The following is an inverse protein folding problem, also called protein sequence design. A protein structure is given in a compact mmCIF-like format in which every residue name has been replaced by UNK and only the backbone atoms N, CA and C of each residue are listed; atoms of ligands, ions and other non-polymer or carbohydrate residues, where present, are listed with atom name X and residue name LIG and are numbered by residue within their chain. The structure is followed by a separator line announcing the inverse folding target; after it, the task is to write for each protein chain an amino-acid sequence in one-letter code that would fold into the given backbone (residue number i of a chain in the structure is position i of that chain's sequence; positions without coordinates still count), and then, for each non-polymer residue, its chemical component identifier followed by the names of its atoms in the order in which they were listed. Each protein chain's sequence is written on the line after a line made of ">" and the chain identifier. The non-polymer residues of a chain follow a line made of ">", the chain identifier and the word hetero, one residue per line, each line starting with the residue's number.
data_IF_800603999550
#
_entry.id   IF_800603999550
#
_cell.length_a   1.000
_cell.length_b   1.000
_cell.length_c   1.000
_cell.angle_alpha   90.00
_cell.angle_beta   90.00
_cell.angle_gamma   90.00
#
_symmetry.space_group_name_H-M   'P 1'
#
loop_
_entity.id
_entity.type
_entity.pdbx_description
1 polymer ?
#
# COMPACT_ATOMS: atom_id res chain seq x y z
N UNK A 1 2.02 29.54 16.83
CA UNK A 1 1.45 28.63 17.99
C UNK A 1 -0.06 28.64 17.48
N UNK A 2 -0.65 27.21 17.25
CA UNK A 2 -2.30 26.89 17.21
C UNK A 2 -2.99 27.65 18.34
N UNK A 3 -3.99 28.61 18.17
CA UNK A 3 -4.90 28.93 19.95
C UNK A 3 -6.06 28.24 19.46
N UNK A 4 -7.05 28.34 20.85
CA UNK A 4 -8.54 27.78 20.80
C UNK A 4 -8.88 28.60 19.15
N UNK A 5 -8.82 29.89 19.08
CA UNK A 5 -9.51 30.83 18.20
C UNK A 5 -9.12 30.44 16.56
N UNK A 6 -8.11 30.17 16.63
CA UNK A 6 -7.34 29.36 15.21
C UNK A 6 -8.15 28.04 15.05
N UNK A 7 -8.59 27.36 16.11
CA UNK A 7 -8.71 26.07 15.73
C UNK A 7 -10.29 25.98 15.24
N UNK A 8 -11.07 27.07 15.91
CA UNK A 8 -12.37 27.22 16.11
C UNK A 8 -12.51 27.83 14.72
N UNK A 9 -11.87 28.42 13.59
CA UNK A 9 -12.06 28.97 12.85
C UNK A 9 -11.67 27.79 11.08
N UNK A 10 -10.76 26.89 11.56
CA UNK A 10 -10.06 25.82 10.78
C UNK A 10 -11.30 24.88 11.07
N UNK A 11 -12.05 24.85 12.67
CA UNK A 11 -13.89 23.54 12.52
C UNK A 11 -14.85 23.88 11.73
N UNK A 12 -15.22 25.68 11.68
CA UNK A 12 -16.26 26.47 10.78
C UNK A 12 -15.41 26.62 9.42
N UNK A 13 -14.26 25.36 8.93
CA UNK A 13 -14.08 25.55 7.31
C UNK A 13 -14.60 24.13 7.13
N UNK A 14 -14.54 23.34 8.01
CA UNK A 14 -15.28 21.88 7.45
C UNK A 14 -16.33 21.34 6.74
N UNK A 15 -17.53 22.02 6.63
CA UNK A 15 -18.78 21.92 6.05
C UNK A 15 -18.13 22.21 4.64
N UNK A 16 -17.34 23.21 4.44
CA UNK A 16 -16.81 23.75 3.07
C UNK A 16 -15.90 22.40 2.04
N UNK A 17 -14.56 22.54 3.67
CA UNK A 17 -14.00 20.66 3.24
C UNK A 17 -14.96 19.65 2.20
N UNK A 18 -15.95 19.65 3.20
CA UNK A 18 -16.29 18.27 3.05
C UNK A 18 -17.16 18.60 2.18
N UNK A 19 -17.76 19.21 1.04
CA UNK A 19 -18.48 20.26 0.04
C UNK A 19 -17.53 20.18 -1.02
N UNK A 20 -16.61 21.10 -0.99
CA UNK A 20 -15.33 21.38 -2.52
C UNK A 20 -13.91 20.90 -2.13
N UNK A 21 -13.59 19.92 -1.16
CA UNK A 21 -12.15 19.75 -0.85
C UNK A 21 -11.68 19.02 -1.88
N UNK A 22 -12.35 18.01 -2.86
CA UNK A 22 -11.83 17.53 -3.90
C UNK A 22 -11.57 18.51 -5.00
N UNK A 23 -12.18 19.67 -5.20
CA UNK A 23 -12.03 20.66 -5.93
C UNK A 23 -10.74 21.34 -5.83
N UNK A 24 -10.58 21.78 -4.56
CA UNK A 24 -9.32 22.30 -3.79
C UNK A 24 -8.22 22.00 -4.59
N UNK A 25 -8.43 20.47 -4.10
CA UNK A 25 -7.30 19.70 -3.97
C UNK A 25 -6.68 19.41 -5.73
N UNK A 26 -7.79 19.36 -6.51
CA UNK A 26 -7.08 19.22 -7.93
C UNK A 26 -7.14 20.43 -8.21
N UNK A 27 -7.32 21.72 -7.53
CA UNK A 27 -6.92 23.17 -7.85
C UNK A 27 -5.29 22.75 -7.52
N UNK A 28 -5.09 22.34 -6.44
CA UNK A 28 -3.36 22.87 -5.45
C UNK A 28 -2.54 21.50 -6.85
N UNK A 29 -3.09 20.74 -6.62
CA UNK A 29 -2.14 19.55 -7.82
C UNK A 29 -1.64 20.07 -9.14
N UNK A 30 -2.87 21.08 -10.05
CA UNK A 30 -2.43 21.78 -10.90
C UNK A 30 -1.64 22.83 -10.95
N UNK A 31 -1.86 23.52 -9.86
CA UNK A 31 -1.01 24.67 -9.35
C UNK A 31 0.30 24.04 -9.34
N UNK A 32 0.52 23.50 -8.55
CA UNK A 32 1.97 22.62 -7.73
C UNK A 32 2.64 22.44 -9.26
N UNK A 33 1.95 21.64 -10.05
CA UNK A 33 2.72 21.08 -11.24
C UNK A 33 3.27 21.91 -12.22
N UNK A 34 2.44 23.24 -12.14
CA UNK A 34 2.71 24.17 -13.20
C UNK A 34 3.81 24.95 -12.69
N UNK A 35 4.24 25.24 -11.34
CA UNK A 35 5.17 25.87 -10.77
C UNK A 35 6.68 24.67 -10.63
N UNK A 36 6.07 23.47 -10.36
CA UNK A 36 7.07 22.41 -9.71
C UNK A 36 7.14 21.21 -10.58
N UNK A 37 7.18 21.28 -12.12
CA UNK A 37 7.16 20.27 -12.81
C UNK A 37 7.84 19.05 -12.37
N UNK A 38 9.31 19.19 -12.26
CA UNK A 38 9.64 17.78 -11.54
C UNK A 38 9.09 17.08 -10.35
N UNK A 39 7.96 17.97 -9.59
CA UNK A 39 7.52 17.10 -9.21
C UNK A 39 6.82 15.80 -9.61
N UNK A 40 6.59 15.90 -10.98
CA UNK A 40 5.53 14.92 -11.93
C UNK A 40 6.50 13.67 -11.34
N UNK A 41 7.54 13.77 -11.02
CA UNK A 41 8.67 12.12 -10.84
C UNK A 41 8.79 11.91 -9.70
N UNK A 42 8.18 12.12 -8.64
CA UNK A 42 7.66 11.90 -7.51
C UNK A 42 6.03 10.66 -7.28
N UNK A 43 5.05 12.21 -7.69
CA UNK A 43 3.71 11.60 -8.05
C UNK A 43 3.55 10.22 -8.78
N UNK A 44 2.35 9.52 -8.51
CA UNK A 44 1.76 8.70 -9.68
C UNK A 44 0.78 9.40 -10.35
N UNK A 45 1.51 9.80 -11.35
CA UNK A 45 0.83 10.21 -12.72
C UNK A 45 -0.64 9.57 -12.75
N UNK A 46 -0.48 8.15 -13.07
CA UNK A 46 -2.09 6.98 -12.94
C UNK A 46 -3.27 7.74 -11.75
N UNK A 47 -2.84 7.75 -10.66
CA UNK A 47 -3.59 8.00 -9.73
C UNK A 47 -3.57 9.82 -9.69
N UNK A 48 -2.86 10.48 -10.30
CA UNK A 48 -3.24 11.86 -10.44
C UNK A 48 -4.58 12.08 -11.79
N UNK A 49 -4.51 11.52 -13.03
CA UNK A 49 -5.49 11.68 -14.38
C UNK A 49 -6.65 10.54 -13.31
N UNK A 50 -6.69 9.68 -12.76
CA UNK A 50 -8.14 9.17 -11.88
C UNK A 50 -8.73 9.66 -11.04
N UNK A 51 -7.79 10.64 -10.52
CA UNK A 51 -8.38 11.67 -9.79
C UNK A 51 -8.13 10.95 -8.44
N UNK A 52 -7.96 9.72 -7.70
CA UNK A 52 -7.85 9.04 -6.75
C UNK A 52 -6.89 9.92 -5.40
N UNK A 53 -5.97 10.27 -5.92
CA UNK A 53 -4.77 11.50 -5.66
C UNK A 53 -5.53 12.45 -4.72
N UNK A 54 -6.11 12.99 -5.61
CA UNK A 54 -7.11 14.39 -5.17
C UNK A 54 -8.15 14.16 -4.08
N UNK A 55 -8.88 13.22 -4.57
CA UNK A 55 -9.51 12.56 -3.27
C UNK A 55 -8.96 12.18 -2.22
N UNK A 56 -7.87 11.27 -2.04
CA UNK A 56 -6.78 11.54 -0.91
C UNK A 56 -6.40 12.29 0.07
N UNK A 57 -6.06 13.16 -0.84
CA UNK A 57 -5.74 14.47 0.05
C UNK A 57 -6.71 15.23 0.67
N UNK A 58 -7.41 15.70 -0.15
CA UNK A 58 -9.23 15.97 0.07
C UNK A 58 -9.40 15.49 1.55
N UNK A 59 -9.73 13.96 1.60
CA UNK A 59 -10.11 13.08 3.13
C UNK A 59 -9.06 13.73 3.91
N UNK A 60 -7.91 13.65 3.97
CA UNK A 60 -6.98 13.71 5.08
C UNK A 60 -6.70 15.25 5.39
N UNK A 61 -7.49 16.04 4.49
CA UNK A 61 -6.90 17.42 5.06
C UNK A 61 -8.06 17.93 5.92
N UNK A 62 -9.41 16.98 5.28
CA UNK A 62 -10.75 17.07 6.14
C UNK A 62 -10.76 16.43 7.48
N UNK A 63 -10.12 15.39 7.87
CA UNK A 63 -9.82 14.41 8.42
C UNK A 63 -9.06 15.40 9.78
N UNK A 64 -7.69 16.16 9.21
CA UNK A 64 -6.81 16.32 9.80
C UNK A 64 -7.64 17.89 10.62
N UNK A 65 -8.41 18.80 9.77
CA UNK A 65 -9.60 19.42 10.19
C UNK A 65 -10.31 19.37 11.35
N UNK A 66 -10.82 18.12 11.14
CA UNK A 66 -12.09 17.68 12.20
C UNK A 66 -11.66 17.42 13.71
N UNK A 67 -10.46 16.59 13.56
CA UNK A 67 -9.31 16.46 14.61
C UNK A 67 -8.47 17.43 15.06
N UNK A 68 -8.59 18.82 14.82
CA UNK A 68 -7.56 20.01 15.22
C UNK A 68 -7.53 19.89 16.48
N UNK A 69 -8.24 19.89 17.62
CA UNK A 69 -8.09 19.83 18.87
C UNK A 69 -7.90 19.17 19.23
N UNK A 70 -7.66 17.17 18.57
CA UNK A 70 -6.45 16.25 19.43
C UNK A 70 -5.94 15.99 17.81
N UNK A 71 -4.98 15.83 16.83
CA UNK A 71 -4.20 15.67 16.05
C UNK A 71 -3.44 14.18 16.39
N UNK A 72 -4.00 13.46 17.53
CA UNK A 72 -3.17 12.30 17.81
C UNK A 72 -3.70 11.58 18.01
N UNK A 73 -5.22 11.72 17.50
CA UNK A 73 -5.91 10.29 16.67
C UNK A 73 -5.78 10.15 15.67
N UNK A 74 -4.91 10.59 14.79
CA UNK A 74 -4.24 10.40 13.32
C UNK A 74 -3.35 9.80 13.65
N UNK A 75 -2.39 9.72 14.40
CA UNK A 75 -1.62 9.05 14.69
C UNK A 75 -0.91 7.75 13.66
N UNK A 76 -2.27 7.01 14.04
CA UNK A 76 -2.12 5.38 12.74
C UNK A 76 -2.08 6.39 10.90
N UNK A 77 -2.81 7.33 10.96
CA UNK A 77 -3.09 7.91 9.61
C UNK A 77 -1.24 8.01 8.91
N UNK A 78 -1.13 9.17 10.40
CA UNK A 78 0.57 9.14 9.92
C UNK A 78 1.65 8.38 9.97
N UNK A 79 1.68 7.30 10.78
CA UNK A 79 2.43 6.12 10.54
C UNK A 79 2.19 5.66 9.07
N UNK A 80 1.20 5.45 8.58
CA UNK A 80 1.07 4.75 7.25
C UNK A 80 1.15 6.11 6.21
N UNK A 81 1.30 6.91 6.14
CA UNK A 81 1.45 8.05 5.32
C UNK A 81 3.26 8.12 5.34
N UNK A 82 3.53 8.20 6.89
CA UNK A 82 5.24 8.20 6.47
C UNK A 82 5.99 6.99 5.95
N UNK A 83 5.29 5.67 6.54
CA UNK A 83 6.16 4.76 5.63
C UNK A 83 5.90 4.69 4.11
N UNK A 84 5.28 5.39 3.56
CA UNK A 84 4.89 6.01 1.96
C UNK A 84 5.64 7.01 1.76
N UNK A 85 5.57 7.87 1.82
CA UNK A 85 6.95 8.87 1.96
C UNK A 85 8.14 8.75 2.26
N UNK A 86 8.85 7.59 2.96
CA UNK A 86 9.91 7.35 3.10
C UNK A 86 10.22 6.63 1.90
N UNK A 87 9.41 5.64 1.63
CA UNK A 87 9.83 4.39 0.90
C UNK A 87 9.80 5.88 -1.05
N UNK A 88 9.13 6.73 -1.06
CA UNK A 88 9.14 7.79 -1.88
C UNK A 88 10.38 9.05 -1.92
N UNK A 89 11.25 8.65 -0.70
CA UNK A 89 12.32 9.84 -0.51
C UNK A 89 12.19 11.01 -0.15
N UNK A 90 10.63 11.33 0.52
CA UNK A 90 10.13 12.50 0.70
C UNK A 90 11.15 13.28 1.62
N UNK A 91 11.24 14.37 1.22
CA UNK A 91 11.87 15.52 2.26
C UNK A 91 11.52 16.55 2.56
N UNK A 92 11.84 17.32 3.77
CA UNK A 92 11.60 18.39 4.54
C UNK A 92 11.09 19.72 3.55
N UNK A 93 11.79 19.60 2.19
CA UNK A 93 11.83 20.79 1.58
C UNK A 93 10.34 20.92 0.33
N UNK A 94 10.18 19.85 0.13
CA UNK A 94 8.83 19.58 -0.27
C UNK A 94 7.32 19.79 0.22
N UNK A 95 7.49 19.92 1.56
CA UNK A 95 6.49 19.97 2.66
C UNK A 95 6.21 21.48 2.21
N UNK A 96 7.82 22.39 2.52
CA UNK A 96 7.45 23.65 2.14
C UNK A 96 6.71 24.13 0.66
N UNK A 97 7.29 23.18 -0.59
CA UNK A 97 6.07 23.68 -1.31
C UNK A 97 4.60 23.18 -1.70
N UNK A 98 4.56 22.09 -0.73
CA UNK A 98 3.03 21.63 -0.77
C UNK A 98 2.17 22.86 -0.53
N UNK A 99 3.13 23.34 1.37
CA UNK A 99 2.36 24.62 2.23
C UNK A 99 1.92 25.48 1.58
N UNK A 100 3.40 26.06 0.35
CA UNK A 100 2.57 26.83 -0.20
C UNK A 100 1.74 27.37 -1.67
N UNK A 101 2.00 26.21 -1.88
CA UNK A 101 0.60 25.57 -3.07
C UNK A 101 -1.05 25.44 -2.56
N UNK A 102 -1.00 24.70 -1.63
CA UNK A 102 -2.17 24.47 -0.62
C UNK A 102 -2.89 25.87 -0.50
N UNK A 103 -2.25 26.65 0.58
CA UNK A 103 -2.44 27.79 1.09
C UNK A 103 -2.56 29.10 -0.09
N UNK A 104 -2.04 28.95 -1.07
CA UNK A 104 -2.68 29.95 -2.46
C UNK A 104 -3.57 29.13 -2.78
N UNK A 105 -3.98 27.95 -3.00
CA UNK A 105 -5.33 27.25 -3.68
C UNK A 105 -6.22 27.90 -2.62
N UNK A 106 -5.82 27.62 -1.15
CA UNK A 106 -7.56 27.86 -0.19
C UNK A 106 -7.26 29.40 -0.60
N UNK A 107 -6.84 30.42 -0.91
CA UNK A 107 -7.15 31.59 -0.90
C UNK A 107 -7.70 31.86 -2.72
N UNK A 108 -7.07 31.52 -3.68
CA UNK A 108 -7.89 31.20 -4.84
C UNK A 108 -8.94 30.69 -5.35
N UNK A 109 -9.66 29.48 -4.25
CA UNK A 109 -10.60 28.46 -4.77
C UNK A 109 -11.76 29.49 -3.56
N UNK A 110 -11.16 29.90 -2.38
CA UNK A 110 -12.32 30.16 -1.38
C UNK A 110 -12.79 31.69 -1.34
N UNK A 111 -12.04 32.76 -2.79
CA UNK A 111 -12.07 33.92 -2.40
C UNK A 111 -12.45 34.68 -1.62
N UNK A 112 -13.68 35.60 -1.05
CA UNK A 112 -13.65 36.60 -0.02
C UNK A 112 -13.92 35.78 0.66
N UNK A 113 -14.02 34.35 0.92
CA UNK A 113 -14.23 33.68 2.31
C UNK A 113 -12.91 32.70 3.00
N UNK A 114 -11.93 33.03 1.88
CA UNK A 114 -10.48 33.26 2.97
C UNK A 114 -9.89 34.67 3.03
N UNK A 115 -10.38 35.17 3.92
CA UNK A 115 -10.11 35.99 5.00
C UNK A 115 -8.46 35.81 5.47
N UNK A 116 -8.09 37.14 5.77
CA UNK A 116 -6.97 36.70 6.61
C UNK A 116 -6.56 36.21 8.02
N UNK A 117 -8.06 36.21 8.87
CA UNK A 117 -7.62 34.77 9.34
C UNK A 117 -8.01 33.54 9.20
N UNK A 118 -8.52 33.54 8.30
CA UNK A 118 -8.78 32.17 7.94
C UNK A 118 -7.24 31.77 7.46
N UNK A 119 -6.52 32.17 6.20
CA UNK A 119 -5.51 31.70 6.14
C UNK A 119 -4.33 31.64 7.02
N UNK A 120 -4.39 32.83 7.78
CA UNK A 120 -3.22 32.63 9.32
C UNK A 120 -3.82 31.32 9.51
N UNK A 121 -4.86 30.99 9.99
CA UNK A 121 -5.16 29.89 11.01
C UNK A 121 -4.73 28.56 10.19
N UNK A 122 -4.84 28.60 8.84
CA UNK A 122 -4.49 27.46 8.00
C UNK A 122 -3.10 27.72 7.74
N UNK A 123 -2.16 28.71 8.02
CA UNK A 123 -0.54 28.55 7.81
C UNK A 123 -0.41 27.45 9.18
N UNK A 124 -1.58 28.28 9.97
CA UNK A 124 -0.20 27.48 11.40
C UNK A 124 -0.61 26.05 11.40
N UNK A 125 -2.20 25.58 10.96
CA UNK A 125 -2.59 24.61 11.28
C UNK A 125 -1.23 23.24 10.37
N UNK A 126 -1.09 24.04 8.84
CA UNK A 126 -0.27 23.51 7.96
C UNK A 126 0.71 23.07 8.63
N UNK A 127 1.32 24.14 9.14
CA UNK A 127 3.11 24.01 9.70
C UNK A 127 3.32 22.96 10.94
N UNK A 128 2.36 23.18 11.55
CA UNK A 128 2.00 22.35 12.83
C UNK A 128 1.75 20.34 12.39
N UNK A 129 1.12 20.24 11.41
CA UNK A 129 0.75 18.94 10.27
C UNK A 129 2.03 18.49 9.80
N UNK A 130 2.47 19.96 9.51
CA UNK A 130 4.17 19.68 8.73
C UNK A 130 5.34 19.20 9.24
N UNK A 131 5.53 19.90 9.85
CA UNK A 131 6.11 19.62 11.46
C UNK A 131 6.27 18.28 11.99
N UNK A 132 4.99 17.38 12.25
CA UNK A 132 4.46 16.03 12.82
C UNK A 132 4.84 15.34 11.70
N UNK A 133 4.49 15.63 10.89
CA UNK A 133 5.20 14.45 9.16
C UNK A 133 6.41 14.72 10.04
N UNK A 134 7.31 15.49 9.24
CA UNK A 134 8.47 15.68 9.28
C UNK A 134 8.95 14.94 10.12
N UNK A 135 8.98 15.22 11.18
CA UNK A 135 9.61 14.76 12.75
C UNK A 135 9.16 13.18 12.84
N UNK A 136 8.34 12.71 12.69
CA UNK A 136 8.05 10.87 12.58
C UNK A 136 8.42 10.68 11.04
N UNK A 137 8.78 10.97 10.13
CA UNK A 137 9.07 10.39 9.13
C UNK A 137 10.91 10.70 9.49
N UNK A 138 11.85 11.77 9.53
CA UNK A 138 12.94 11.66 10.09
C UNK A 138 13.47 10.84 11.58
N UNK A 139 12.35 10.29 12.11
CA UNK A 139 12.30 9.27 13.12
C UNK A 139 12.71 8.01 11.87
N UNK A 140 11.63 8.03 11.19
CA UNK A 140 12.02 6.36 10.19
C UNK A 140 13.19 6.34 9.63
N UNK A 141 13.70 7.35 9.10
CA UNK A 141 15.13 7.58 8.59
C UNK A 141 15.72 6.98 9.46
N UNK A 142 16.34 7.57 10.52
CA UNK A 142 17.34 7.15 11.37
C UNK A 142 17.17 5.45 11.73
N UNK A 143 15.95 5.23 12.33
CA UNK A 143 15.67 4.04 12.37
C UNK A 143 16.50 2.92 11.12
N UNK A 144 16.13 3.41 9.96
CA UNK A 144 16.64 2.67 8.70
C UNK A 144 18.38 2.67 8.79
N UNK A 145 18.71 3.81 9.06
CA UNK A 145 20.09 3.66 9.26
C UNK A 145 21.26 2.78 10.37
N UNK A 146 20.38 2.70 10.93
CA UNK A 146 20.66 1.76 12.01
C UNK A 146 20.82 0.52 11.53
N UNK A 147 20.01 -0.29 11.03
CA UNK A 147 19.51 -1.40 10.25
C UNK A 147 20.72 -1.98 9.20
N UNK A 148 21.50 -3.06 9.86
CA UNK A 148 22.47 -3.85 9.01
C UNK A 148 21.41 -4.09 7.58
N UNK A 149 22.40 -3.58 6.52
CA UNK A 149 22.14 -3.67 5.23
C UNK A 149 20.99 -2.75 4.61
N UNK A 150 20.76 -2.05 5.06
CA UNK A 150 19.43 -0.74 4.77
C UNK A 150 19.89 0.28 4.59
N UNK A 151 18.89 1.31 3.86
CA UNK A 151 19.59 2.29 2.95
C UNK A 151 18.38 3.74 3.05
N UNK A 152 19.01 4.49 2.94
CA UNK A 152 18.40 6.06 2.30
C UNK A 152 17.97 6.00 1.11
N UNK A 153 16.68 6.63 0.33
CA UNK A 153 17.03 6.96 -0.88
C UNK A 153 16.49 5.62 -2.06
N UNK A 154 17.38 5.99 -3.00
CA UNK A 154 17.43 4.83 -3.85
C UNK A 154 18.88 4.25 -4.18
N UNK A 155 18.61 2.85 -4.51
CA UNK A 155 20.05 2.05 -4.41
C UNK A 155 19.26 1.33 -5.40
N UNK A 156 20.72 1.17 -6.62
CA UNK A 156 20.52 -0.08 -7.70
C UNK A 156 20.39 -1.29 -7.74
N UNK A 157 19.15 -2.11 -8.53
CA UNK A 157 19.21 -3.59 -8.07
C UNK A 157 19.47 -3.89 -9.39
N UNK A 158 19.57 -5.19 -9.59
CA UNK A 158 19.80 -5.72 -11.31
C UNK A 158 18.91 -7.23 -11.51
N UNK A 159 17.86 -7.25 -11.96
CA UNK A 159 16.92 -8.06 -12.39
C UNK A 159 17.68 -9.52 -12.58
N UNK A 160 17.41 -10.01 -11.54
CA UNK A 160 18.76 -11.48 -12.16
C UNK A 160 17.47 -12.43 -12.61
N UNK A 161 16.05 -13.11 -11.97
CA UNK A 161 15.57 -13.09 -12.94
C UNK A 161 14.17 -13.36 -12.52
N UNK A 162 13.44 -13.25 -14.33
CA UNK A 162 11.95 -12.89 -14.39
C UNK A 162 10.78 -14.16 -14.48
N UNK A 163 10.24 -14.53 -14.01
CA UNK A 163 9.42 -15.86 -13.89
C UNK A 163 7.76 -15.24 -13.83
N UNK A 164 6.87 -16.15 -14.83
CA UNK A 164 5.90 -16.18 -15.05
C UNK A 164 5.27 -17.21 -14.17
N UNK A 165 4.05 -16.22 -13.40
CA UNK A 165 3.94 -17.29 -11.82
C UNK A 165 2.51 -17.57 -12.17
N UNK A 166 1.59 -16.68 -13.36
CA UNK A 166 0.33 -17.07 -14.05
C UNK A 166 0.12 -16.53 -15.10
N UNK A 167 -1.39 -16.32 -15.82
CA UNK A 167 -1.18 -15.41 -17.36
C UNK A 167 -1.44 -13.99 -17.05
N UNK A 168 -1.35 -13.50 -15.99
CA UNK A 168 -1.03 -12.03 -15.81
C UNK A 168 -0.20 -11.57 -14.48
N UNK A 169 0.44 -12.38 -13.57
CA UNK A 169 1.63 -12.27 -12.72
C UNK A 169 3.34 -12.66 -13.25
N UNK A 170 3.64 -11.38 -12.88
CA UNK A 170 5.39 -12.20 -13.57
C UNK A 170 5.83 -11.46 -11.92
N UNK A 171 6.97 -12.52 -11.53
CA UNK A 171 8.16 -12.18 -10.06
C UNK A 171 9.38 -11.83 -11.09
N UNK A 172 9.88 -10.68 -10.16
CA UNK A 172 10.94 -9.86 -10.41
C UNK A 172 11.88 -10.54 -9.37
N UNK A 173 12.93 -10.76 -9.56
CA UNK A 173 13.98 -11.16 -8.26
C UNK A 173 15.40 -10.55 -8.21
N UNK A 174 15.48 -9.62 -7.48
CA UNK A 174 16.58 -8.00 -7.36
C UNK A 174 17.03 -8.41 -6.67
N UNK A 175 18.24 -8.63 -7.24
CA UNK A 175 19.69 -8.18 -6.61
C UNK A 175 20.40 -7.01 -6.27
N UNK A 176 21.24 -6.92 -4.98
CA UNK A 176 21.97 -5.47 -5.69
C UNK A 176 22.82 -5.44 -6.33
N UNK A 177 22.94 -4.20 -7.16
CA UNK A 177 24.10 -4.08 -8.01
C UNK A 177 25.84 -4.06 -7.58
N UNK A 178 25.43 -3.31 -6.28
CA UNK A 178 27.16 -3.32 -5.58
C UNK A 178 27.51 -4.66 -4.80
N UNK A 179 26.41 -5.55 -4.39
CA UNK A 179 27.00 -6.65 -4.06
C UNK A 179 27.25 -6.39 -2.28
N UNK A 180 26.53 -5.54 -1.57
CA UNK A 180 26.35 -5.06 -0.39
C UNK A 180 25.12 -5.85 0.28
N UNK A 181 25.30 -6.54 1.77
CA UNK A 181 23.70 -7.14 1.90
C UNK A 181 22.90 -6.06 1.95
N UNK A 182 21.74 -7.05 1.90
CA UNK A 182 20.23 -6.28 1.84
C UNK A 182 19.42 -6.43 3.37
N UNK A 183 18.35 -5.97 4.06
CA UNK A 183 17.89 -5.84 4.91
C UNK A 183 17.04 -7.09 4.90
N UNK A 184 16.93 -7.39 6.46
CA UNK A 184 16.08 -8.24 6.60
C UNK A 184 14.62 -7.97 6.62
N UNK A 185 14.15 -7.37 5.69
CA UNK A 185 12.90 -6.96 5.57
C UNK A 185 11.70 -7.78 6.90
N UNK A 186 10.36 -7.27 7.04
CA UNK A 186 9.39 -7.68 7.69
C UNK A 186 8.70 -8.42 6.94
N UNK A 187 8.28 -9.73 6.99
CA UNK A 187 6.96 -10.07 6.15
C UNK A 187 5.85 -9.47 5.73
N UNK A 188 5.19 -9.26 4.57
CA UNK A 188 4.30 -8.40 4.35
C UNK A 188 4.43 -7.03 4.21
N UNK A 189 6.24 -6.20 4.47
CA UNK A 189 6.66 -5.08 3.94
C UNK A 189 6.78 -5.18 2.30
N UNK A 190 6.87 -3.45 1.64
CA UNK A 190 7.24 -3.32 0.18
C UNK A 190 7.96 -2.90 0.25
N UNK A 191 8.10 -2.53 -1.26
CA UNK A 191 9.42 -1.66 -1.37
C UNK A 191 8.61 -0.95 -3.10
N UNK A 192 9.72 0.36 -2.97
CA UNK A 192 9.08 1.30 -4.39
C UNK A 192 10.22 1.16 -5.02
N UNK A 193 9.62 0.79 -6.81
CA UNK A 193 10.59 0.69 -7.62
C UNK A 193 10.51 1.77 -8.33
N UNK A 194 11.26 2.94 -8.73
CA UNK A 194 11.88 3.43 -10.17
C UNK A 194 11.72 3.54 -11.21
N UNK A 195 11.02 3.75 -12.62
CA UNK A 195 11.72 3.59 -13.40
C UNK A 195 11.24 4.58 -14.11
N UNK A 196 12.26 4.93 -15.16
CA UNK A 196 12.27 6.13 -16.30
C UNK A 196 11.06 5.69 -17.43
N UNK A 197 10.52 6.41 -17.62
CA UNK A 197 9.21 6.12 -19.10
C UNK A 197 9.65 7.04 -19.93
N UNK A 198 10.62 6.90 -21.23
CA UNK A 198 10.68 7.22 -22.31
C UNK A 198 9.70 8.31 -23.13
N UNK A 199 8.54 7.54 -22.90
CA UNK A 199 7.34 8.36 -23.72
C UNK A 199 6.79 9.14 -22.89
N UNK A 200 6.94 9.27 -21.86
CA UNK A 200 6.55 10.74 -20.87
C UNK A 200 7.51 11.82 -20.53
N UNK A 201 8.80 10.76 -20.94
CA UNK A 201 10.11 11.81 -19.80
C UNK A 201 10.07 12.18 -18.35
N UNK A 202 9.69 11.43 -17.76
CA UNK A 202 9.44 11.06 -16.54
C UNK A 202 9.99 9.78 -15.39
N UNK A 203 10.38 10.35 -14.85
CA UNK A 203 10.60 8.70 -13.95
C UNK A 203 9.11 8.42 -13.21
N UNK A 204 8.92 7.26 -12.97
CA UNK A 204 7.67 6.78 -12.57
C UNK A 204 7.89 5.86 -10.99
N UNK A 205 7.16 6.04 -10.08
CA UNK A 205 7.29 5.29 -8.91
C UNK A 205 6.01 4.45 -8.57
N UNK A 206 6.37 2.93 -7.93
CA UNK A 206 5.21 2.19 -7.80
C UNK A 206 5.68 1.05 -6.90
N UNK A 207 4.54 1.01 -5.25
CA UNK A 207 4.93 0.22 -4.34
C UNK A 207 4.57 -1.08 -5.04
N UNK A 208 5.35 -1.94 -4.41
CA UNK A 208 5.18 -3.41 -4.67
C UNK A 208 5.57 -4.47 -3.60
N UNK A 209 4.60 -5.11 -2.86
CA UNK A 209 4.61 -5.99 -1.93
C UNK A 209 6.21 -6.83 -1.80
N UNK A 210 6.69 -7.09 -0.98
CA UNK A 210 7.88 -8.08 -1.37
C UNK A 210 7.37 -9.39 -0.52
N UNK A 211 7.09 -10.79 -1.72
CA UNK A 211 6.68 -11.36 -2.08
C UNK A 211 7.71 -12.80 -1.56
N UNK A 212 8.44 -12.59 -0.95
CA UNK A 212 9.29 -13.53 -0.60
C UNK A 212 9.70 -13.70 0.81
N UNK A 213 10.03 -14.51 1.59
CA UNK A 213 10.53 -14.72 2.95
C UNK A 213 11.81 -13.78 3.10
N UNK A 214 11.78 -13.15 4.39
CA UNK A 214 13.22 -12.43 4.50
C UNK A 214 14.77 -13.67 3.63
N UNK A 215 15.62 -12.80 2.92
CA UNK A 215 16.54 -13.59 2.53
C UNK A 215 17.73 -12.76 2.79
N UNK A 216 19.41 -13.15 2.37
CA UNK A 216 20.40 -12.44 2.31
C UNK A 216 20.60 -12.14 0.62
N UNK A 217 19.60 -12.41 -0.14
CA UNK A 217 20.33 -12.62 -1.15
C UNK A 217 19.44 -11.54 -2.54
N UNK A 218 18.30 -11.52 -2.32
CA UNK A 218 17.37 -10.75 -3.20
C UNK A 218 16.10 -10.49 -2.45
N UNK A 219 15.31 -9.25 -3.07
CA UNK A 219 14.09 -9.44 -3.24
C UNK A 219 13.45 -9.71 -4.23
N UNK A 220 12.25 -10.42 -3.67
CA UNK A 220 11.08 -10.29 -5.11
C UNK A 220 10.00 -9.47 -4.99
N UNK A 221 9.77 -9.01 -5.60
CA UNK A 221 8.48 -8.40 -6.18
C UNK A 221 7.86 -9.33 -7.18
N UNK A 222 6.13 -9.64 -7.25
CA UNK A 222 5.62 -10.15 -8.27
C UNK A 222 4.24 -9.10 -8.51
N UNK A 223 4.40 -8.83 -9.70
CA UNK A 223 3.42 -7.83 -10.91
C UNK A 223 2.90 -8.30 -11.55
N UNK A 224 1.33 -8.03 -10.93
CA UNK A 224 0.13 -7.87 -12.18
C UNK A 224 -0.03 -6.95 -12.89
N UNK A 225 0.03 -7.73 -14.25
CA UNK A 225 -0.24 -6.92 -15.84
C UNK A 225 -1.73 -6.18 -15.44
N UNK A 226 -1.65 -4.70 -15.12
CA UNK A 226 -3.48 -4.41 -15.28
C UNK A 226 -3.54 -3.63 -16.33
N UNK A 227 -4.39 -4.25 -17.00
CA UNK A 227 -5.20 -3.88 -18.36
C UNK A 227 -6.42 -3.35 -18.02
N UNK A 228 -6.42 -2.33 -18.40
CA UNK A 228 -7.99 -1.24 -18.60
C UNK A 228 -8.58 -1.50 -19.78
N UNK A 229 -9.52 -0.90 -19.64
CA UNK A 229 -10.95 -1.27 -20.53
C UNK A 229 -10.15 -1.26 -22.22
N UNK A 230 -9.68 -0.58 -22.05
CA UNK A 230 -8.38 0.12 -23.38
C UNK A 230 -7.01 0.30 -23.30
N UNK A 231 -6.25 0.69 -23.88
CA UNK A 231 -4.92 0.84 -24.34
C UNK A 231 -4.55 1.90 -23.30
N UNK A 232 -5.05 2.90 -23.44
CA UNK A 232 -4.85 4.41 -22.71
C UNK A 232 -5.21 4.40 -21.24
N UNK A 233 -5.77 3.25 -20.57
CA UNK A 233 -6.25 3.14 -19.07
C UNK A 233 -5.27 1.46 -18.63
N UNK A 234 -4.36 1.58 -19.50
CA UNK A 234 -3.47 0.22 -19.26
C UNK A 234 -2.66 0.64 -17.66
N UNK A 235 -2.24 -0.13 -16.77
CA UNK A 235 -1.04 0.20 -15.84
C UNK A 235 0.28 0.49 -16.04
N UNK A 236 0.58 1.53 -16.48
CA UNK A 236 1.75 2.12 -17.54
C UNK A 236 2.84 1.26 -16.84
N UNK A 237 3.32 1.67 -15.44
CA UNK A 237 4.35 0.67 -14.50
C UNK A 237 4.27 -0.75 -14.88
N UNK A 238 3.02 -1.17 -14.61
CA UNK A 238 3.14 -2.97 -14.75
C UNK A 238 3.09 -3.37 -16.11
N UNK A 239 2.67 -2.73 -17.25
CA UNK A 239 2.88 -3.04 -18.77
C UNK A 239 4.63 -2.45 -18.69
N UNK A 240 5.04 -1.70 -18.36
CA UNK A 240 6.42 -1.30 -18.31
C UNK A 240 7.45 -2.36 -18.24
N UNK A 241 7.22 -2.68 -17.06
CA UNK A 241 7.78 -3.71 -16.00
C UNK A 241 8.16 -5.07 -16.88
N UNK A 242 6.45 -5.90 -17.70
CA UNK A 242 6.57 -7.01 -18.48
C UNK A 242 7.52 -6.73 -19.69
N UNK A 243 7.28 -5.10 -20.21
CA UNK A 243 7.52 -5.34 -21.38
C UNK A 243 8.57 -5.02 -21.82
N UNK A 244 9.58 -4.37 -21.01
CA UNK A 244 10.69 -3.24 -21.00
C UNK A 244 12.03 -3.82 -19.94
N UNK A 245 11.39 -4.45 -19.28
CA UNK A 245 12.36 -4.70 -17.86
C UNK A 245 12.69 -6.26 -18.38
N UNK A 246 13.94 -6.66 -18.61
CA UNK A 246 14.53 -7.69 -18.62
C UNK A 246 15.25 -8.33 -17.89
N UNK A 247 16.02 -9.62 -17.65
CA UNK A 247 17.15 -10.27 -16.89
C UNK A 247 18.44 -9.24 -17.48
N UNK A 248 18.97 -8.77 -16.31
CA UNK A 248 20.45 -8.20 -16.45
C UNK A 248 19.80 -6.95 -15.99
N UNK A 249 18.68 -6.53 -16.08
CA UNK A 249 18.28 -5.10 -16.59
C UNK A 249 18.68 -4.17 -15.39
N UNK A 250 19.02 -2.67 -14.63
CA UNK A 250 18.84 -2.43 -13.99
C UNK A 250 17.47 -1.39 -13.33
N UNK A 251 17.36 -1.31 -11.81
CA UNK A 251 15.98 -0.52 -11.32
C UNK A 251 16.48 -0.14 -10.03
N UNK A 252 16.09 0.90 -9.68
CA UNK A 252 16.30 1.47 -8.53
C UNK A 252 15.44 1.33 -7.27
N UNK A 253 15.44 0.82 -6.10
CA UNK A 253 14.95 0.27 -5.42
C UNK A 253 14.91 1.45 -3.98
N UNK A 254 13.79 1.72 -3.01
CA UNK A 254 13.69 2.01 -2.27
C UNK A 254 14.00 0.72 -1.01
N UNK A 255 14.53 1.40 0.35
CA UNK A 255 14.46 0.41 1.40
C UNK A 255 13.08 0.10 1.72
N UNK A 256 13.36 -1.13 2.43
CA UNK A 256 11.60 -1.82 2.60
C UNK A 256 11.01 -1.09 3.22
N UNK A 257 9.62 -0.69 3.53
CA UNK A 257 8.74 0.28 3.95
C UNK A 257 7.36 -0.66 4.72
N UNK A 258 6.23 -0.10 5.21
CA UNK A 258 5.52 -0.75 5.17
C UNK A 258 4.77 -1.14 7.24
N UNK A 259 3.92 -0.89 7.45
CA UNK A 259 3.38 -1.51 8.74
C UNK A 259 2.29 -2.64 9.33
N UNK A 260 1.94 -3.37 7.70
CA UNK A 260 1.16 -4.24 7.22
C UNK A 260 2.34 -5.26 7.38
N UNK A 261 2.56 -6.20 8.65
CA UNK A 261 3.69 -7.09 9.01
C UNK A 261 2.87 -8.41 9.82
N UNK A 262 3.90 -9.16 9.52
CA UNK A 262 3.27 -10.64 10.31
C UNK A 262 3.59 -10.51 11.83
N UNK A 263 2.55 -10.77 12.78
CA UNK A 263 2.99 -10.95 14.32
C UNK A 263 3.16 -11.81 14.64
N UNK A 264 4.33 -11.39 15.16
CA UNK A 264 4.85 -12.68 16.14
C UNK A 264 4.63 -13.45 17.76
N UNK A 265 2.82 -13.86 17.16
CA UNK A 265 2.22 -14.52 17.98
C UNK A 265 2.14 -15.52 17.90
N UNK A 266 1.34 -16.47 18.94
CA UNK A 266 1.38 -17.63 18.69
C UNK A 266 -0.38 -17.84 18.48
N UNK A 267 -1.06 -17.24 17.74
CA UNK A 267 -2.49 -16.93 17.55
C UNK A 267 -2.40 -17.92 16.09
N UNK A 268 -3.61 -18.23 15.49
CA UNK A 268 -4.12 -18.93 14.51
C UNK A 268 -4.00 -17.65 13.52
N UNK A 269 -3.31 -18.19 12.39
CA UNK A 269 -3.10 -17.30 11.26
C UNK A 269 -3.92 -17.44 10.39
N UNK A 270 -5.05 -16.40 9.86
CA UNK A 270 -5.74 -16.10 8.33
C UNK A 270 -6.03 -15.78 7.28
N UNK A 271 -5.02 -16.22 6.19
CA UNK A 271 -4.83 -15.01 5.19
C UNK A 271 -5.42 -15.60 4.71
N UNK A 272 -6.41 -14.24 3.77
CA UNK A 272 -6.76 -13.66 3.29
C UNK A 272 -7.07 -12.82 1.70
N UNK A 273 -7.05 -13.34 0.97
CA UNK A 273 -6.55 -12.65 -0.36
C UNK A 273 -7.23 -12.26 -1.58
N UNK A 274 -7.26 -11.74 -2.36
CA UNK A 274 -7.83 -11.28 -3.83
C UNK A 274 -6.84 -10.80 -4.51
N UNK A 275 -7.08 -11.62 -5.97
CA UNK A 275 -5.86 -11.31 -6.59
C UNK A 275 -4.82 -11.59 -6.73
N UNK A 276 -3.76 -10.12 -7.03
CA UNK A 276 -2.72 -10.07 -6.50
C UNK A 276 -2.07 -9.51 -5.04
N UNK A 277 -3.58 -8.84 -4.50
CA UNK A 277 -3.22 -9.25 -2.59
C UNK A 277 -2.79 -10.17 -2.08
N UNK A 278 -2.45 -11.60 -2.67
CA UNK A 278 -1.98 -12.43 -1.80
C UNK A 278 -0.34 -12.11 -1.70
N UNK A 279 0.43 -11.55 -2.59
CA UNK A 279 1.94 -10.84 -1.89
C UNK A 279 2.22 -10.65 -0.82
N UNK A 280 1.83 -9.87 0.18
CA UNK A 280 2.45 -9.75 1.15
C UNK A 280 1.78 -10.83 2.01
N UNK A 281 0.95 -11.71 1.85
CA UNK A 281 0.35 -12.34 2.41
C UNK A 281 1.54 -14.12 2.44
N UNK A 282 2.09 -14.38 1.11
CA UNK A 282 3.07 -15.38 0.77
C UNK A 282 3.71 -14.75 1.53
N UNK A 283 4.50 -14.33 1.52
CA UNK A 283 5.99 -13.25 1.94
C UNK A 283 5.55 -14.13 3.68
N UNK A 284 4.64 -13.77 4.05
CA UNK A 284 4.31 -14.13 5.66
C UNK A 284 4.19 -15.96 5.58
N UNK A 285 3.49 -16.05 4.70
CA UNK A 285 3.19 -17.77 4.93
C UNK A 285 4.77 -18.39 4.40
N UNK A 286 5.51 -17.96 3.70
CA UNK A 286 7.10 -18.52 3.20
C UNK A 286 7.80 -18.21 4.67
N UNK A 287 7.75 -17.14 5.41
CA UNK A 287 8.40 -17.07 6.46
C UNK A 287 8.19 -18.27 7.52
N UNK A 288 6.91 -18.18 7.81
CA UNK A 288 6.55 -19.15 8.58
C UNK A 288 7.27 -20.61 8.23
N UNK A 289 6.70 -20.94 7.22
CA UNK A 289 7.51 -22.31 6.35
C UNK A 289 8.70 -22.60 6.65
N UNK A 290 9.65 -21.66 6.26
CA UNK A 290 11.23 -21.54 6.90
C UNK A 290 12.10 -21.07 8.10
N UNK A 291 10.58 -21.03 9.35
CA UNK A 291 11.18 -21.36 10.77
C UNK A 291 10.57 -22.28 11.09
N UNK A 292 10.04 -22.71 10.16
CA UNK A 292 8.97 -24.38 11.10
C UNK A 292 8.08 -23.78 12.17
N UNK A 293 7.49 -22.57 11.68
CA UNK A 293 6.23 -21.81 12.89
C UNK A 293 5.36 -22.29 13.10
N UNK A 294 4.94 -23.63 12.17
CA UNK A 294 3.48 -23.90 12.38
C UNK A 294 2.90 -24.16 13.87
N UNK A 295 3.20 -24.09 14.92
CA UNK A 295 2.40 -24.36 15.88
C UNK A 295 0.79 -24.03 16.27
N UNK A 296 0.87 -23.37 15.69
CA UNK A 296 -0.93 -23.16 15.55
C UNK A 296 -1.66 -23.14 14.06
N UNK A 297 -2.82 -23.48 13.88
CA UNK A 297 -2.92 -23.85 12.39
C UNK A 297 -3.21 -22.60 11.78
N UNK A 298 -2.79 -22.38 10.25
CA UNK A 298 -2.46 -21.53 9.00
C UNK A 298 -3.60 -21.78 8.36
N UNK A 299 -4.63 -20.74 7.95
CA UNK A 299 -5.70 -21.22 7.03
C UNK A 299 -5.16 -19.86 5.98
N UNK A 300 -5.12 -20.74 4.73
CA UNK A 300 -5.09 -19.48 3.59
C UNK A 300 -6.03 -19.51 2.57
N UNK A 301 -6.90 -18.44 2.38
CA UNK A 301 -7.99 -18.37 1.49
C UNK A 301 -7.46 -17.37 0.66
N UNK A 302 -7.78 -17.81 -0.73
CA UNK A 302 -7.48 -16.72 -2.00
C UNK A 302 -8.63 -16.96 -3.13
N UNK A 303 -9.01 -15.69 -3.42
CA UNK A 303 -10.30 -15.71 -4.58
C UNK A 303 -9.54 -14.68 -5.87
N UNK A 304 -9.71 -15.72 -6.86
CA UNK A 304 -9.40 -14.70 -8.29
C UNK A 304 -10.39 -15.48 -9.38
N UNK A 305 -10.24 -14.76 -10.48
CA UNK A 305 -10.76 -15.24 -11.47
C UNK A 305 -11.26 -16.96 -11.80
N UNK A 306 -10.26 -17.35 -11.86
CA UNK A 306 -9.86 -18.82 -12.81
C UNK A 306 -8.30 -19.39 -12.26
N UNK A 307 -8.64 -20.80 -12.66
CA UNK A 307 -6.96 -21.09 -12.13
C UNK A 307 -5.87 -20.49 -12.98
N UNK A 308 -6.09 -20.26 -14.16
CA UNK A 308 -4.79 -19.28 -14.95
C UNK A 308 -4.47 -18.21 -14.36
N UNK A 309 -5.18 -17.42 -13.93
CA UNK A 309 -4.65 -15.95 -12.95
C UNK A 309 -4.26 -16.59 -11.76
N UNK A 310 -3.95 -17.74 -10.92
CA UNK A 310 -3.97 -17.63 -9.97
C UNK A 310 -2.19 -18.52 -9.79
N UNK A 311 -1.72 -17.17 -9.57
CA UNK A 311 -0.39 -17.20 -9.04
C UNK A 311 0.13 -18.22 -7.78
N UNK A 312 1.32 -18.69 -7.54
CA UNK A 312 1.80 -19.22 -6.57
C UNK A 312 0.65 -20.21 -5.84
N UNK A 313 -0.36 -21.14 -7.00
CA UNK A 313 -0.77 -22.28 -6.47
C UNK A 313 -0.36 -23.29 -5.97
N UNK A 314 0.61 -23.90 -6.68
CA UNK A 314 1.45 -25.11 -6.28
C UNK A 314 2.25 -24.79 -5.24
N UNK A 315 2.63 -23.81 -4.70
CA UNK A 315 4.14 -23.33 -3.83
C UNK A 315 3.10 -23.69 -2.52
N UNK A 316 1.57 -22.66 -2.21
CA UNK A 316 0.53 -22.85 -1.08
C UNK A 316 0.63 -24.33 -1.24
N UNK A 317 0.34 -24.98 -1.97
CA UNK A 317 -0.34 -26.54 -2.11
C UNK A 317 0.69 -27.36 -1.85
N UNK A 318 2.58 -26.95 -1.66
CA UNK A 318 3.30 -27.48 -1.20
C UNK A 318 3.61 -27.52 -0.01
N UNK A 319 3.07 -26.97 0.43
CA UNK A 319 3.48 -25.77 2.03
C UNK A 319 2.47 -26.41 2.43
N UNK A 320 1.39 -26.76 2.14
CA UNK A 320 -0.42 -27.67 2.49
C UNK A 320 0.24 -28.94 3.34
N UNK A 321 0.66 -29.31 2.15
CA UNK A 321 1.38 -30.94 1.87
C UNK A 321 2.54 -30.94 3.22
N UNK A 322 3.45 -30.43 3.47
CA UNK A 322 4.16 -30.09 4.03
C UNK A 322 3.77 -30.31 5.85
N UNK A 323 3.04 -29.53 5.78
CA UNK A 323 2.53 -29.24 6.73
C UNK A 323 1.24 -29.55 7.83
N UNK A 324 0.92 -30.38 8.68
CA UNK A 324 -0.62 -30.78 8.94
C UNK A 324 -1.49 -29.76 9.79
N UNK A 325 -0.45 -28.56 10.44
CA UNK A 325 -1.59 -27.56 10.61
C UNK A 325 -1.65 -26.28 9.62
N UNK A 326 -1.72 -26.33 7.95
CA UNK A 326 -1.66 -25.62 7.05
C UNK A 326 -2.91 -26.57 5.98
N UNK A 327 -4.03 -25.60 5.98
CA UNK A 327 -5.30 -25.38 5.09
C UNK A 327 -5.24 -24.31 4.10
N UNK A 328 -5.61 -24.79 2.96
CA UNK A 328 -5.99 -23.71 1.65
C UNK A 328 -7.26 -24.29 1.39
N UNK A 329 -7.83 -22.98 0.90
CA UNK A 329 -8.98 -22.34 0.25
C UNK A 329 -8.77 -21.92 -0.60
N UNK A 330 -9.65 -22.14 -2.25
CA UNK A 330 -9.20 -21.07 -3.37
C UNK A 330 -10.82 -21.09 -3.63
N UNK A 331 -11.36 -19.88 -4.03
CA UNK A 331 -12.41 -19.36 -4.81
C UNK A 331 -11.71 -19.14 -6.06
N UNK A 332 -12.96 -19.18 -7.20
CA UNK A 332 -13.09 -19.31 -8.75
C UNK A 332 -14.12 -19.15 -8.82
N UNK A 333 -14.29 -17.69 -9.81
CA UNK A 333 -15.36 -17.09 -10.54
C UNK A 333 -16.70 -18.22 -10.69
N UNK A 334 -15.70 -19.02 -11.68
CA UNK A 334 -16.39 -20.23 -12.61
C UNK A 334 -15.21 -21.30 -12.04
N UNK A 335 -15.63 -22.49 -11.34
CA UNK A 335 -14.85 -23.65 -11.48
C UNK A 335 -15.15 -24.60 -12.60
N UNK A 336 -14.04 -25.23 -13.05
CA UNK A 336 -14.37 -26.23 -14.14
C UNK A 336 -14.05 -27.53 -13.16
N UNK A 337 -15.01 -28.60 -13.63
CA UNK A 337 -15.76 -29.95 -13.49
C UNK A 337 -14.29 -30.46 -12.46
N UNK A 338 -13.10 -30.64 -13.57
CA UNK A 338 -11.76 -31.36 -13.85
C UNK A 338 -10.88 -30.98 -12.32
N UNK A 339 -11.24 -29.43 -11.66
CA UNK A 339 -10.16 -28.95 -10.27
C UNK A 339 -11.52 -28.93 -9.38
N UNK A 340 -12.96 -29.36 -9.35
CA UNK A 340 -14.03 -29.07 -8.21
C UNK A 340 -13.34 -30.45 -7.15
N UNK A 341 -12.94 -29.92 -5.84
CA UNK A 341 -12.59 -30.33 -4.90
C UNK A 341 -12.95 -29.61 -3.57
N UNK A 342 -12.99 -30.42 -2.14
CA UNK A 342 -13.61 -29.60 -1.19
C UNK A 342 -13.50 -28.25 -0.65
N UNK A 343 -11.77 -27.84 -1.46
CA UNK A 343 -11.26 -26.76 -1.08
C UNK A 343 -11.10 -25.84 -2.38
N UNK A 344 -11.83 -25.85 -3.44
CA UNK A 344 -11.73 -25.57 -4.69
C UNK A 344 -13.42 -24.97 -5.07
N UNK A 345 -13.99 -23.79 -4.56
CA UNK A 345 -14.82 -23.35 -4.12
C UNK A 345 -15.42 -22.49 -5.34
N UNK A 346 -16.62 -22.00 -5.79
CA UNK A 346 -17.06 -21.16 -6.82
C UNK A 346 -17.95 -20.07 -6.05
N UNK A 347 -17.30 -18.91 -6.99
CA UNK A 347 -17.80 -17.33 -6.67
C UNK A 347 -16.72 -16.53 -5.61
N UNK A 348 -17.17 -15.62 -5.37
CA UNK A 348 -16.72 -14.81 -4.14
C UNK A 348 -16.29 -15.51 -2.89
N UNK A 349 -15.66 -15.30 -1.54
CA UNK A 349 -15.11 -15.77 -0.85
C UNK A 349 -16.64 -15.73 0.24
N UNK A 350 -17.38 -16.92 0.58
CA UNK A 350 -18.18 -17.18 1.45
C UNK A 350 -17.83 -17.90 2.28
N UNK A 351 -17.82 -17.76 3.52
CA UNK A 351 -17.32 -18.47 4.76
C UNK A 351 -18.42 -19.91 4.91
N UNK A 352 -19.58 -19.85 4.75
CA UNK A 352 -20.25 -20.51 4.69
C UNK A 352 -20.09 -22.51 3.73
N UNK A 353 -19.65 -21.56 2.82
CA UNK A 353 -19.61 -23.03 1.68
C UNK A 353 -18.19 -23.46 2.42
N UNK A 354 -17.29 -23.06 3.28
CA UNK A 354 -16.03 -23.65 4.13
C UNK A 354 -16.75 -24.85 5.01
N UNK A 355 -16.27 -25.89 4.65
CA UNK A 355 -16.85 -26.90 5.70
C UNK A 355 -16.18 -26.63 7.21
N UNK A 356 -17.08 -26.78 8.35
CA UNK A 356 -16.88 -26.66 9.75
C UNK A 356 -15.92 -25.56 9.88
N UNK A 357 -16.57 -24.39 9.17
CA UNK A 357 -16.00 -22.89 9.00
C UNK A 357 -16.02 -22.24 10.63
N UNK A 358 -15.48 -21.70 11.60
CA UNK A 358 -15.69 -21.24 12.92
C UNK A 358 -14.42 -19.58 13.17
N UNK A 359 -15.25 -18.65 12.94
CA UNK A 359 -14.78 -17.15 13.64
C UNK A 359 -14.38 -17.38 14.94
N UNK A 360 -12.91 -17.20 15.01
CA UNK A 360 -12.09 -18.21 16.46
C UNK A 360 -11.72 -16.51 17.03
N UNK A 361 -12.22 -16.43 18.30
CA UNK A 361 -11.78 -14.88 18.99
C UNK A 361 -10.44 -14.90 19.68
N UNK A 362 -9.58 -15.82 19.10
CA UNK A 362 -7.65 -15.71 19.36
C UNK A 362 -6.83 -15.85 18.04
N UNK A 363 -7.79 -15.50 16.82
CA UNK A 363 -7.04 -15.65 15.74
C UNK A 363 -6.73 -14.52 15.20
N UNK A 364 -5.37 -14.45 14.19
CA UNK A 364 -5.30 -13.05 13.55
C UNK A 364 -5.31 -13.30 11.88
N UNK A 365 -6.23 -11.83 11.61
CA UNK A 365 -6.71 -12.26 10.32
C UNK A 365 -6.56 -10.65 9.23
N UNK A 366 -5.63 -11.56 8.21
CA UNK A 366 -4.64 -10.42 7.03
C UNK A 366 -4.92 -10.82 5.66
N UNK A 367 -6.23 -9.13 5.76
CA UNK A 367 -6.66 -9.05 4.31
C UNK A 367 -6.15 -8.35 3.52
N UNK A 368 -5.76 -8.72 2.29
CA UNK A 368 -5.42 -7.90 0.99
C UNK A 368 -6.05 -8.15 -0.34
N UNK A 369 -6.52 -7.23 -0.88
CA UNK A 369 -7.06 -7.11 -2.48
C UNK A 369 -7.62 -5.49 -2.47
N UNK A 370 -8.00 -6.06 -3.47
CA UNK A 370 -8.62 -4.70 -4.50
C UNK A 370 -9.44 -3.92 -3.17
N UNK A 371 -9.54 -2.68 -2.98
CA UNK A 371 -10.71 -1.92 -2.33
C UNK A 371 -12.17 -2.52 -1.51
N UNK A 372 -13.02 -2.71 -2.51
CA UNK A 372 -13.79 -3.38 -2.63
C UNK A 372 -14.11 -4.72 -1.93
N UNK A 373 -13.46 -5.55 -2.36
CA UNK A 373 -13.09 -7.15 -1.45
C UNK A 373 -12.74 -6.63 -0.17
N UNK A 374 -11.68 -6.05 0.41
CA UNK A 374 -11.44 -5.62 2.11
C UNK A 374 -12.42 -4.84 2.32
N UNK A 375 -13.20 -4.34 1.79
CA UNK A 375 -14.03 -3.51 2.75
C UNK A 375 -15.01 -4.92 3.07
N UNK A 376 -16.04 -5.46 2.13
CA UNK A 376 -16.30 -6.82 2.00
C UNK A 376 -16.02 -7.63 3.00
N UNK A 377 -14.57 -8.04 3.15
CA UNK A 377 -14.02 -9.18 4.29
C UNK A 377 -14.33 -8.01 5.61
N UNK A 378 -13.88 -6.87 5.85
CA UNK A 378 -13.76 -6.53 6.99
C UNK A 378 -15.38 -6.65 7.89
N UNK A 379 -16.27 -6.05 6.55
CA UNK A 379 -17.45 -6.06 7.34
C UNK A 379 -18.02 -7.49 7.84
N UNK A 380 -17.69 -8.32 6.84
CA UNK A 380 -18.00 -10.04 7.21
C UNK A 380 -17.45 -10.50 8.92
N UNK A 381 -16.06 -10.21 9.01
CA UNK A 381 -15.67 -10.53 10.02
C UNK A 381 -15.98 -9.99 11.39
N UNK A 382 -16.47 -8.32 11.23
CA UNK A 382 -16.91 -7.61 12.12
C UNK A 382 -18.21 -8.48 12.65
N UNK A 383 -19.20 -8.25 11.54
CA UNK A 383 -20.42 -8.96 11.66
C UNK A 383 -20.09 -10.49 12.40
N UNK A 384 -19.36 -11.00 12.54
CA UNK A 384 -19.30 -12.28 12.69
C UNK A 384 -18.22 -12.47 14.20
N UNK A 385 -18.56 -10.84 14.87
CA UNK A 385 -17.64 -11.06 15.83
C UNK A 385 -16.23 -10.56 16.02
N UNK A 386 -15.69 -10.66 14.88
CA UNK A 386 -13.94 -10.52 15.05
C UNK A 386 -13.46 -8.96 15.27
N UNK A 387 -12.86 -8.92 17.12
CA UNK A 387 -12.30 -7.05 17.19
C UNK A 387 -11.33 -7.01 16.44
N UNK A 388 -11.45 -5.86 16.02
CA UNK A 388 -10.71 -4.65 15.30
C UNK A 388 -9.12 -5.18 15.15
N UNK A 389 -8.73 -5.39 16.62
CA UNK A 389 -7.52 -5.82 16.83
C UNK A 389 -7.02 -6.38 16.37
N UNK A 390 -7.50 -7.63 15.61
CA UNK A 390 -7.42 -9.01 14.96
C UNK A 390 -7.57 -8.36 13.58
N UNK A 391 -8.16 -7.52 13.30
CA UNK A 391 -8.32 -7.28 11.43
C UNK A 391 -6.88 -6.79 11.21
N UNK A 392 -6.36 -7.38 10.26
CA UNK A 392 -4.81 -6.60 9.52
C UNK A 392 -5.09 -6.56 8.19
N UNK A 393 -4.89 -5.22 7.57
CA UNK A 393 -5.31 -5.29 6.21
C UNK A 393 -3.99 -3.91 5.34
N UNK A 394 -4.28 -4.33 3.99
CA UNK A 394 -3.13 -3.84 3.25
C UNK A 394 -4.13 -3.65 2.10
N UNK A 395 -4.55 -2.34 1.66
CA UNK A 395 -4.78 -1.92 0.26
C UNK A 395 -4.04 -1.26 -0.39
N UNK A 396 -4.00 -1.51 -2.09
CA UNK A 396 -3.06 -1.01 -2.44
C UNK A 396 -3.33 0.68 -3.40
N UNK A 397 -2.78 1.51 -3.02
CA UNK A 397 -3.17 2.47 -3.53
C UNK A 397 -3.44 3.85 -2.85
N UNK A 398 -4.07 4.97 -2.84
CA UNK A 398 -3.80 5.98 -2.08
C UNK A 398 -5.16 5.74 -1.14
N UNK A 399 -4.99 5.71 -0.14
CA UNK A 399 -5.91 5.32 0.79
C UNK A 399 -6.58 7.06 1.28
N UNK A 400 -8.17 6.80 1.26
CA UNK A 400 -9.04 7.65 2.15
C UNK A 400 -8.98 7.43 3.46
N UNK A 401 -8.47 8.05 4.11
CA UNK A 401 -8.69 8.35 5.72
C UNK A 401 -10.43 8.16 6.07
#
# INVERSE_FOLDING_TARGET
>A
MLTNHHKQIILATVPLLRQGGVALTKHFYNRMFTHHPELKNLFNMGNQNSGKQQTALAMAVLAYAENISNPAVLMPAVDLIGHKHTSLNVQPEQYEIVGTHLLASIKEVLQDAATEEVLEAWTLAYQQLANLMIGHEQKMYEHKKEEAGNWIGWRTFIVKSKVEESAEITSFYLQPKDGKAIPNHLPGQFLSIKVFLPELNLEQIRQYSISCAPNDDYFRISVKREKGPNIAVNGMISNYLHDHILEGNEVELSAPAGNFVLNNSNAKKIFISGGIGQTPLLSMLETLDLQDKFQQEVVWIHACRNKEVHAFADKVKNIENNHENVRKYQFYDVVEESLADQNTLEGQIDFTKIKDWKFEQDSEYYVCGPRPFIEKMIVELKTNQVNDHQIFFEEFGPKSI
#
